data_IF_516105290415
#
_entry.id   IF_516105290415
#
_cell.length_a   1.000
_cell.length_b   1.000
_cell.length_c   1.000
_cell.angle_alpha   90.00
_cell.angle_beta   90.00
_cell.angle_gamma   90.00
#
_symmetry.space_group_name_H-M   'P 1'
#
loop_
_entity.id
_entity.type
_entity.pdbx_description
1 polymer ?
#
# COMPACT_ATOMS: atom_id res chain seq x y z
N UNK A 1 1.66 -1.61 -18.70
CA UNK A 1 1.99 -2.54 -17.75
C UNK A 1 2.83 -3.11 -18.13
N UNK A 2 4.44 -3.65 -18.09
CA UNK A 2 4.75 -4.66 -18.82
C UNK A 2 5.33 -5.85 -17.86
N UNK A 3 5.40 -5.65 -16.41
CA UNK A 3 5.57 -6.12 -15.18
C UNK A 3 4.33 -6.89 -14.09
N UNK A 4 3.16 -6.01 -14.36
CA UNK A 4 2.09 -6.25 -13.50
C UNK A 4 1.06 -7.91 -13.49
N UNK A 5 1.33 -8.18 -14.96
CA UNK A 5 0.81 -9.44 -14.76
C UNK A 5 2.21 -10.42 -15.34
N UNK A 6 2.43 -11.66 -14.14
CA UNK A 6 3.58 -12.42 -14.07
C UNK A 6 3.49 -13.71 -13.92
N UNK A 7 2.97 -14.36 -14.47
CA UNK A 7 2.66 -15.94 -14.55
C UNK A 7 3.54 -16.71 -14.61
N UNK A 8 4.01 -17.32 -13.49
CA UNK A 8 4.68 -19.12 -13.63
C UNK A 8 4.86 -19.92 -14.50
N UNK A 9 5.01 -19.17 -15.74
CA UNK A 9 5.34 -19.88 -16.76
C UNK A 9 3.72 -21.08 -17.31
N UNK A 10 4.12 -20.95 -18.81
CA UNK A 10 2.42 -21.48 -19.56
C UNK A 10 1.97 -20.63 -20.41
N UNK A 11 1.07 -20.99 -20.95
CA UNK A 11 0.33 -19.90 -22.36
C UNK A 11 -1.02 -19.35 -21.21
N UNK A 12 -0.63 -18.24 -20.76
CA UNK A 12 -1.29 -17.75 -19.85
C UNK A 12 -1.88 -15.97 -21.14
N UNK A 13 -3.82 -16.15 -20.83
CA UNK A 13 -4.24 -14.89 -21.84
C UNK A 13 -3.62 -13.42 -21.04
N UNK A 14 -2.88 -12.50 -21.74
CA UNK A 14 -2.64 -11.69 -21.23
C UNK A 14 -3.89 -10.37 -20.77
N UNK A 15 -4.53 -10.74 -19.54
CA UNK A 15 -6.01 -10.17 -19.11
C UNK A 15 -5.80 -9.03 -18.56
N UNK A 16 -4.94 -8.86 -18.22
CA UNK A 16 -4.71 -7.21 -17.43
C UNK A 16 -5.24 -6.26 -17.78
N UNK A 17 -5.16 -5.78 -19.13
CA UNK A 17 -5.77 -4.77 -19.84
C UNK A 17 -7.28 -4.83 -19.59
N UNK A 18 -7.62 -6.09 -19.94
CA UNK A 18 -9.45 -6.18 -19.81
C UNK A 18 -9.61 -5.93 -18.14
N UNK A 19 -9.22 -6.21 -17.40
CA UNK A 19 -9.16 -6.51 -16.10
C UNK A 19 -9.25 -4.55 -15.71
N UNK A 20 -8.40 -3.91 -15.92
CA UNK A 20 -7.91 -2.37 -15.94
C UNK A 20 -9.05 -1.53 -16.53
N UNK A 21 -9.28 -2.17 -17.84
CA UNK A 21 -10.93 -1.69 -18.80
C UNK A 21 -12.17 -1.31 -17.56
N UNK A 22 -11.92 -2.79 -17.09
CA UNK A 22 -13.35 -2.82 -16.06
C UNK A 22 -13.57 -2.36 -15.03
N UNK A 23 -12.35 -1.67 -14.28
CA UNK A 23 -12.19 -0.83 -13.30
C UNK A 23 -12.37 0.32 -13.71
N UNK A 24 -11.49 1.48 -14.80
CA UNK A 24 -11.94 2.12 -15.20
C UNK A 24 -13.61 2.43 -15.74
N UNK A 25 -14.15 1.70 -16.46
CA UNK A 25 -15.76 1.31 -16.62
C UNK A 25 -16.38 2.04 -15.37
N UNK A 26 -16.16 0.92 -14.07
CA UNK A 26 -16.99 0.91 -12.90
C UNK A 26 -16.32 2.78 -11.93
N UNK A 27 -15.69 3.25 -12.74
CA UNK A 27 -15.06 4.52 -11.97
C UNK A 27 -14.20 4.39 -10.66
N UNK A 28 -13.66 2.59 -10.87
CA UNK A 28 -12.59 2.73 -9.15
C UNK A 28 -11.74 3.63 -9.22
N UNK A 29 -11.57 4.41 -8.12
CA UNK A 29 -10.33 5.10 -7.96
C UNK A 29 -8.80 3.74 -7.93
N UNK A 30 -7.94 4.64 -8.57
CA UNK A 30 -6.72 3.76 -8.89
C UNK A 30 -5.70 4.68 -8.26
N UNK A 31 -5.00 4.31 -7.42
CA UNK A 31 -3.84 5.26 -7.10
C UNK A 31 -1.98 4.28 -6.93
N UNK A 32 -1.50 4.81 -8.19
CA UNK A 32 -0.61 3.99 -8.54
C UNK A 32 1.19 4.51 -7.99
N UNK A 33 0.89 3.82 -6.89
CA UNK A 33 2.36 3.69 -5.85
C UNK A 33 3.79 3.64 -6.46
N UNK A 34 4.21 4.58 -7.59
CA UNK A 34 5.72 3.90 -8.34
C UNK A 34 6.95 5.36 -8.47
N UNK A 35 7.87 4.91 -8.76
CA UNK A 35 8.67 5.57 -9.38
C UNK A 35 8.58 6.05 -10.76
N UNK A 36 8.10 5.30 -11.40
CA UNK A 36 7.54 4.84 -13.04
C UNK A 36 5.90 5.39 -13.04
N UNK A 37 5.98 6.12 -14.12
CA UNK A 37 4.45 6.63 -14.34
C UNK A 37 4.12 5.62 -15.61
N UNK A 38 4.58 5.10 -16.47
CA UNK A 38 4.34 4.26 -17.22
C UNK A 38 4.26 2.59 -17.18
N UNK A 39 3.76 2.17 -15.27
CA UNK A 39 3.57 1.61 -15.23
C UNK A 39 2.25 0.81 -15.07
N UNK A 40 1.52 1.82 -15.31
CA UNK A 40 -0.44 1.64 -15.81
C UNK A 40 -0.12 2.66 -17.09
N UNK A 41 -1.10 2.40 -17.91
CA UNK A 41 -1.08 2.87 -19.13
C UNK A 41 -2.14 4.07 -19.00
N UNK A 42 -1.73 5.01 -19.67
CA UNK A 42 -2.44 6.39 -19.52
C UNK A 42 -3.64 6.68 -19.91
N UNK A 43 -4.41 5.73 -20.24
CA UNK A 43 -5.66 5.63 -20.56
C UNK A 43 -6.35 5.60 -18.96
N UNK A 44 -6.14 4.82 -18.05
CA UNK A 44 -6.30 4.77 -16.97
C UNK A 44 -6.63 5.68 -15.92
N UNK A 45 -5.85 6.59 -16.29
CA UNK A 45 -5.55 7.90 -15.88
C UNK A 45 -5.60 7.81 -14.19
N UNK A 46 -4.80 6.80 -13.73
CA UNK A 46 -4.47 6.97 -12.47
C UNK A 46 -4.09 8.10 -11.51
N UNK A 47 -4.10 7.96 -10.03
CA UNK A 47 -3.60 9.37 -9.51
C UNK A 47 -2.19 8.83 -9.16
N UNK A 48 -1.24 9.45 -9.54
CA UNK A 48 0.42 9.01 -9.62
C UNK A 48 0.98 9.40 -8.34
N UNK A 49 1.76 8.56 -7.26
CA UNK A 49 2.16 8.85 -6.36
C UNK A 49 3.99 8.48 -7.12
N UNK A 50 4.58 9.64 -7.39
CA UNK A 50 6.53 8.87 -7.62
C UNK A 50 7.15 8.70 -6.37
N UNK A 51 6.78 7.50 -5.82
CA UNK A 51 7.22 7.14 -4.63
C UNK A 51 9.21 7.26 -4.70
N UNK A 52 9.84 7.89 -3.98
CA UNK A 52 11.20 7.33 -3.91
C UNK A 52 11.29 6.20 -3.46
N UNK A 53 12.26 5.28 -3.95
CA UNK A 53 12.27 4.10 -4.36
C UNK A 53 13.36 3.12 -3.10
N UNK A 54 12.55 1.82 -2.98
CA UNK A 54 12.75 1.26 -1.81
C UNK A 54 12.03 2.20 -0.46
N UNK A 55 11.09 2.78 0.17
CA UNK A 55 10.15 3.38 0.74
C UNK A 55 9.21 2.52 0.61
N UNK A 56 8.76 1.86 -0.10
CA UNK A 56 7.47 1.24 0.68
C UNK A 56 6.89 0.67 1.64
N UNK A 57 7.56 0.57 2.58
CA UNK A 57 7.33 0.15 4.27
C UNK A 57 6.97 1.06 4.80
N UNK A 58 7.86 2.14 4.52
CA UNK A 58 7.66 3.59 5.19
C UNK A 58 6.08 4.14 4.74
N UNK A 59 5.80 4.37 3.77
CA UNK A 59 4.63 4.88 3.43
C UNK A 59 3.53 3.81 3.68
N UNK A 60 3.46 2.90 3.58
CA UNK A 60 2.12 1.37 4.59
C UNK A 60 2.44 1.44 5.95
N UNK A 61 3.29 1.37 6.32
CA UNK A 61 3.06 1.63 7.84
C UNK A 61 2.57 3.28 8.45
N UNK A 62 3.30 3.89 7.52
CA UNK A 62 2.37 5.89 7.75
C UNK A 62 0.73 5.33 7.35
N UNK A 63 0.40 4.71 6.58
CA UNK A 63 -1.23 4.69 6.05
C UNK A 63 -1.69 3.79 7.40
N UNK A 64 -1.10 2.96 7.91
CA UNK A 64 -1.32 2.10 9.12
C UNK A 64 -1.55 2.63 10.30
N UNK A 65 -0.18 3.64 10.65
CA UNK A 65 -0.69 4.35 11.56
C UNK A 65 -1.38 5.48 11.64
N UNK A 66 -1.75 6.16 10.75
CA UNK A 66 -2.71 7.03 10.27
C UNK A 66 -4.11 6.35 10.57
N UNK A 67 -4.38 4.85 10.37
CA UNK A 67 -5.45 4.38 10.53
C UNK A 67 -5.88 3.97 11.80
N UNK A 68 -4.35 3.45 12.66
CA UNK A 68 -4.43 3.43 14.33
C UNK A 68 -4.91 4.77 15.30
N UNK A 69 -3.83 5.82 14.37
CA UNK A 69 -4.62 7.17 14.95
C UNK A 69 -5.67 7.77 15.22
N UNK A 70 -6.68 7.41 14.23
CA UNK A 70 -8.23 7.85 14.08
C UNK A 70 -8.94 6.43 14.56
N UNK A 71 -8.62 5.08 15.19
CA UNK A 71 -9.24 4.45 15.68
C UNK A 71 -10.17 3.62 15.07
N UNK A 72 -9.86 3.54 13.98
CA UNK A 72 -10.52 3.08 12.23
C UNK A 72 -9.88 1.09 11.92
N UNK A 73 -9.07 0.91 12.95
CA UNK A 73 -9.05 -0.40 12.51
C UNK A 73 -9.89 -1.50 13.50
N UNK A 74 -10.10 -3.00 12.23
CA UNK A 74 -10.88 -4.09 12.59
C UNK A 74 -9.97 -4.37 13.63
N UNK A 75 -10.73 -4.29 15.08
CA UNK A 75 -10.32 -4.81 16.45
C UNK A 75 -10.59 -6.24 16.39
N UNK A 76 -11.83 -6.35 16.19
CA UNK A 76 -12.43 -8.20 15.72
C UNK A 76 -11.84 -8.65 14.29
N UNK A 77 -11.63 -8.33 13.89
CA UNK A 77 -10.79 -9.28 12.46
C UNK A 77 -9.43 -9.54 13.85
N UNK A 78 -8.54 -8.59 13.63
CA UNK A 78 -7.24 -8.37 14.54
C UNK A 78 -7.50 -10.16 15.71
N UNK A 79 -8.38 -9.53 16.52
CA UNK A 79 -8.69 -10.38 17.48
C UNK A 79 -8.59 -11.88 17.05
N UNK A 80 -9.21 -12.56 16.03
CA UNK A 80 -9.79 -13.57 15.50
C UNK A 80 -9.30 -13.99 14.10
N UNK A 81 -8.15 -13.48 13.73
CA UNK A 81 -7.89 -13.90 12.26
C UNK A 81 -6.39 -13.58 12.22
N UNK A 82 -5.40 -12.55 13.42
CA UNK A 82 -4.20 -12.48 13.27
C UNK A 82 -3.28 -12.76 14.79
N UNK A 83 -2.35 -13.08 14.71
CA UNK A 83 -1.42 -13.23 16.07
C UNK A 83 -0.52 -12.25 16.41
N UNK A 84 -0.08 -11.27 17.80
CA UNK A 84 0.77 -10.58 17.36
C UNK A 84 0.63 -9.23 16.83
N UNK A 85 -0.55 -8.86 16.77
CA UNK A 85 -1.10 -7.64 15.67
C UNK A 85 -1.05 -6.64 17.55
N UNK A 86 -1.06 -6.99 18.51
CA UNK A 86 -0.67 -6.17 19.64
C UNK A 86 0.99 -5.50 19.57
N UNK A 87 1.80 -5.96 19.09
CA UNK A 87 3.41 -6.01 18.43
C UNK A 87 3.31 -4.65 17.83
N UNK A 88 2.15 -5.01 17.06
CA UNK A 88 2.48 -4.04 15.42
C UNK A 88 1.76 -2.98 15.94
N UNK A 89 0.81 -3.08 16.36
CA UNK A 89 -0.11 -1.64 16.73
C UNK A 89 0.69 -0.66 17.93
N UNK A 90 1.24 -0.92 19.13
CA UNK A 90 2.41 -0.60 19.55
C UNK A 90 3.57 0.40 18.97
N UNK A 91 4.52 -1.06 18.08
CA UNK A 91 5.16 -0.17 17.48
C UNK A 91 4.92 0.69 16.66
N UNK A 92 3.55 0.83 15.86
CA UNK A 92 3.05 2.07 14.95
C UNK A 92 2.80 3.14 16.06
N UNK A 93 2.70 2.85 16.99
CA UNK A 93 2.13 4.04 17.88
C UNK A 93 3.88 4.64 18.95
N UNK A 94 4.87 3.77 18.34
CA UNK A 94 6.15 4.18 18.73
C UNK A 94 6.63 3.92 20.22
N UNK A 95 5.58 2.74 20.84
CA UNK A 95 6.39 1.89 21.52
C UNK A 95 8.19 1.15 21.01
N UNK A 96 8.59 1.20 21.97
CA UNK A 96 10.12 0.75 21.60
C UNK A 96 10.92 1.83 20.94
N UNK A 97 10.75 2.71 19.91
CA UNK A 97 11.61 3.74 19.62
C UNK A 97 11.50 5.48 19.68
N UNK A 98 10.10 5.64 20.65
CA UNK A 98 9.14 7.02 20.34
C UNK A 98 8.74 7.89 19.20
N UNK A 99 8.77 6.73 18.34
CA UNK A 99 8.47 7.80 17.25
C UNK A 99 6.99 7.08 16.30
N UNK A 100 6.32 7.86 17.06
CA UNK A 100 4.82 7.64 16.08
C UNK A 100 4.89 7.37 14.32
N UNK A 101 4.51 5.86 13.91
CA UNK A 101 4.45 5.95 12.27
C UNK A 101 3.37 6.40 11.60
N UNK A 102 3.00 7.67 11.59
CA UNK A 102 2.01 8.80 11.03
C UNK A 102 2.37 8.96 9.38
N UNK A 103 1.41 9.87 8.80
CA UNK A 103 1.54 10.45 7.78
C UNK A 103 2.83 11.06 7.83
N UNK A 104 3.17 12.12 8.41
CA UNK A 104 3.84 13.23 8.84
C UNK A 104 5.73 11.87 8.76
N UNK A 105 5.75 11.05 9.56
CA UNK A 105 7.16 10.56 9.78
C UNK A 105 6.88 9.73 8.16
N UNK A 106 6.44 9.05 7.44
CA UNK A 106 6.18 8.95 6.05
C UNK A 106 6.81 9.93 4.84
N UNK A 107 6.23 10.85 5.27
CA UNK A 107 6.42 11.51 4.23
C UNK A 107 7.72 11.91 4.44
N UNK A 108 8.43 12.30 5.34
CA UNK A 108 10.01 12.65 5.63
C UNK A 108 10.57 11.55 4.91
N UNK A 109 10.21 10.02 4.79
CA UNK A 109 10.90 8.77 4.43
C UNK A 109 10.80 8.68 2.85
N UNK A 110 9.37 8.70 2.11
CA UNK A 110 8.91 8.41 0.74
C UNK A 110 8.71 9.62 0.31
N UNK A 111 8.90 10.87 0.56
CA UNK A 111 8.64 11.68 -0.41
C UNK A 111 7.32 12.20 -0.93
N UNK A 112 6.49 11.51 -0.28
CA UNK A 112 5.09 12.20 -0.53
C UNK A 112 4.90 13.07 0.42
N UNK A 113 3.24 13.82 0.15
CA UNK A 113 2.63 14.68 0.66
C UNK A 113 2.08 13.98 1.55
N UNK A 114 2.25 15.06 2.75
CA UNK A 114 1.52 14.05 4.20
C UNK A 114 -0.24 14.25 4.54
N UNK A 115 -0.81 15.02 3.62
CA UNK A 115 -1.62 15.08 3.47
C UNK A 115 -2.54 14.20 2.31
N UNK A 116 -1.95 13.56 1.47
CA UNK A 116 -2.38 13.13 0.98
C UNK A 116 -1.56 11.34 1.16
N UNK A 117 -0.87 11.19 1.91
CA UNK A 117 -1.09 10.09 2.76
C UNK A 117 -2.34 9.79 3.88
N UNK A 118 -2.43 10.85 4.78
CA UNK A 118 -3.33 10.67 5.58
C UNK A 118 -4.93 10.89 5.04
N UNK A 119 -5.22 11.52 3.79
CA UNK A 119 -6.02 11.40 2.98
C UNK A 119 -6.65 10.06 2.60
N UNK A 120 -5.30 9.27 1.75
CA UNK A 120 -5.12 7.96 1.42
C UNK A 120 -5.83 6.92 2.64
N UNK A 121 -5.03 7.21 3.96
CA UNK A 121 -5.54 6.11 5.07
C UNK A 121 -7.03 6.42 5.31
N UNK A 122 -7.56 7.14 5.35
CA UNK A 122 -9.14 7.50 5.85
C UNK A 122 -9.89 6.62 4.47
N UNK A 123 -9.69 6.96 3.29
CA UNK A 123 -10.71 6.64 2.14
C UNK A 123 -10.37 4.42 1.82
N UNK A 124 -8.68 4.27 2.42
CA UNK A 124 -8.76 2.71 2.70
C UNK A 124 -9.85 2.09 3.44
N UNK A 125 -10.40 2.81 4.63
CA UNK A 125 -11.23 2.14 5.95
C UNK A 125 -12.30 2.75 5.50
N UNK A 126 -12.64 3.92 4.43
CA UNK A 126 -14.41 4.07 4.21
C UNK A 126 -15.13 3.38 2.96
N UNK A 127 -13.98 2.80 2.26
CA UNK A 127 -14.42 2.02 1.16
C UNK A 127 -13.74 0.78 1.04
N UNK A 128 -14.35 -0.19 -0.05
CA UNK A 128 -13.52 -1.25 0.24
C UNK A 128 -12.48 -1.65 -1.11
N UNK A 129 -10.98 -1.93 -0.52
CA UNK A 129 -9.75 -1.28 -0.74
C UNK A 129 -9.44 -2.57 -1.16
N UNK A 130 -8.88 -2.66 -2.29
CA UNK A 130 -7.67 -3.66 -3.05
C UNK A 130 -6.52 -2.95 -2.90
N UNK A 131 -5.48 -3.72 -2.11
CA UNK A 131 -3.82 -3.76 -2.48
C UNK A 131 -3.05 -4.72 -3.00
N UNK A 132 -2.45 -3.89 -4.38
CA UNK A 132 -1.34 -4.73 -4.89
C UNK A 132 -0.24 -4.59 -5.25
N UNK A 133 0.77 -5.52 -4.52
CA UNK A 133 1.93 -5.19 -4.52
C UNK A 133 3.01 -5.62 -5.51
N UNK A 134 3.81 -5.19 -5.88
CA UNK A 134 4.58 -5.95 -6.87
C UNK A 134 5.77 -6.70 -6.54
N UNK A 135 5.78 -7.89 -7.17
CA UNK A 135 7.12 -8.45 -6.92
C UNK A 135 8.46 -7.78 -7.01
N UNK A 136 8.97 -6.77 -7.96
CA UNK A 136 9.99 -6.11 -7.72
C UNK A 136 10.37 -5.60 -6.43
N UNK A 137 8.68 -5.84 -5.36
CA UNK A 137 9.83 -5.07 -4.10
C UNK A 137 11.04 -5.77 -3.05
N UNK A 138 10.32 -6.90 -3.59
CA UNK A 138 11.18 -8.42 -2.50
C UNK A 138 12.55 -8.56 -3.03
N UNK A 139 12.68 -7.51 -4.32
CA UNK A 139 14.35 -7.73 -4.94
C UNK A 139 14.91 -6.54 -4.59
N UNK A 140 15.23 -5.76 -3.69
CA UNK A 140 15.82 -5.32 -2.91
C UNK A 140 16.35 -5.83 -1.17
N UNK A 141 17.43 -4.69 -0.81
CA UNK A 141 17.30 -5.14 1.02
C UNK A 141 16.86 -4.94 1.61
N UNK A 142 16.17 -5.70 2.12
CA UNK A 142 14.93 -5.99 3.65
C UNK A 142 13.98 -6.41 2.48
N UNK A 143 13.92 -7.03 1.35
CA UNK A 143 13.27 -7.09 0.59
C UNK A 143 11.55 -7.86 0.89
N UNK A 144 11.81 -8.60 1.98
CA UNK A 144 10.70 -8.39 2.60
C UNK A 144 9.53 -8.24 3.60
N UNK A 145 10.19 -6.88 4.03
CA UNK A 145 9.78 -5.81 4.83
C UNK A 145 8.32 -5.52 4.11
N UNK A 146 8.97 -4.79 2.60
CA UNK A 146 7.43 -4.35 2.09
C UNK A 146 6.22 -4.95 1.89
N UNK A 147 6.19 -6.27 2.20
CA UNK A 147 5.44 -7.76 2.09
C UNK A 147 5.14 -7.87 3.71
N UNK A 148 5.53 -7.83 4.34
CA UNK A 148 4.98 -8.01 5.82
C UNK A 148 4.45 -6.43 6.10
N UNK A 149 4.60 -5.38 5.72
CA UNK A 149 3.76 -4.02 6.03
C UNK A 149 2.44 -4.09 5.13
N UNK A 150 2.64 -4.71 3.85
CA UNK A 150 1.52 -4.59 3.19
C UNK A 150 0.26 -5.94 3.69
N UNK A 151 0.36 -6.54 4.42
CA UNK A 151 -0.25 -7.51 5.15
C UNK A 151 -0.63 -6.85 6.42
N UNK A 152 -0.07 -6.50 6.82
CA UNK A 152 -0.02 -5.71 8.60
C UNK A 152 -1.28 -4.49 8.19
N UNK A 153 -1.05 -3.46 6.93
CA UNK A 153 -2.06 -2.86 6.41
C UNK A 153 -3.33 -3.40 6.06
N UNK A 154 -3.16 -4.39 5.26
CA UNK A 154 -4.48 -4.82 4.28
C UNK A 154 -5.65 -5.28 6.07
#
# INVERSE_FOLDING_TARGET
>A
PRTAQSEAGGIGSHTLETHLRRLAQRGVKIVLVSPLRDDLPDWLAPEWWPIRPNTDTALMLGLAGEIIKAGRHDRDFLVRCTSGADRLLAYLEGDGDGVRKDAAWAAGICGLPADAIAQLARRLVDTRSMLTVSWSLQRAHHGEQPFWAALGLA
#
